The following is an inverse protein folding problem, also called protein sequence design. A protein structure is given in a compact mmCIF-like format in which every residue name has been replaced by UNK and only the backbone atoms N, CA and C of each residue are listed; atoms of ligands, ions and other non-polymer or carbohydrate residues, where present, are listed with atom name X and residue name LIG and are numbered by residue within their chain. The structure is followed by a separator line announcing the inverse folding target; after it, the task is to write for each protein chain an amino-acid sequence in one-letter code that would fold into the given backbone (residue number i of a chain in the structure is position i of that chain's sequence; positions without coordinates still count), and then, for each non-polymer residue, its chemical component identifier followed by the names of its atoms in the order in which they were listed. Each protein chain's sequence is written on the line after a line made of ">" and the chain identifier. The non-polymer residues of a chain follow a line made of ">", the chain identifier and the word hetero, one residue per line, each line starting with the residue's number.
data_IF_000125776196
#
_entry.id   IF_000125776196
#
_cell.length_a   1.000
_cell.length_b   1.000
_cell.length_c   1.000
_cell.angle_alpha   90.00
_cell.angle_beta   90.00
_cell.angle_gamma   90.00
#
_symmetry.space_group_name_H-M   'P 1'
#
loop_
_entity.id
_entity.type
_entity.pdbx_description
1 polymer ?
#
# COMPACT_ATOMS: atom_id res chain seq x y z
N UNK A 1 19.95 -10.72 -10.91
CA UNK A 1 19.39 -10.84 -12.63
C UNK A 1 18.01 -11.24 -12.90
N UNK A 2 17.72 -12.93 -12.35
CA UNK A 2 16.73 -13.81 -12.09
C UNK A 2 15.67 -13.03 -11.67
N UNK A 3 15.96 -12.28 -10.28
CA UNK A 3 14.56 -11.62 -9.82
C UNK A 3 13.85 -10.79 -10.88
N UNK A 4 14.54 -9.86 -11.43
CA UNK A 4 14.31 -9.02 -12.01
C UNK A 4 13.26 -9.49 -13.31
N UNK A 5 13.63 -10.43 -14.02
CA UNK A 5 12.99 -11.08 -14.83
C UNK A 5 12.19 -11.60 -15.02
N UNK A 6 11.75 -12.56 -13.82
CA UNK A 6 10.55 -12.87 -13.13
C UNK A 6 9.24 -11.92 -12.87
N UNK A 7 9.88 -10.76 -12.12
CA UNK A 7 8.86 -9.85 -12.33
C UNK A 7 8.74 -9.19 -13.66
N UNK A 8 9.57 -8.88 -14.16
CA UNK A 8 9.26 -8.29 -15.73
C UNK A 8 8.37 -9.60 -16.30
N UNK A 9 8.88 -10.84 -16.05
CA UNK A 9 7.70 -11.51 -17.06
C UNK A 9 6.35 -11.76 -16.20
N UNK A 10 6.31 -11.50 -15.00
CA UNK A 10 5.20 -11.35 -14.64
C UNK A 10 4.30 -9.99 -14.88
N UNK A 11 4.72 -9.15 -15.20
CA UNK A 11 4.06 -7.64 -15.04
C UNK A 11 4.22 -8.11 -16.26
N UNK A 12 4.44 -8.33 -17.12
CA UNK A 12 4.13 -8.82 -18.53
C UNK A 12 2.96 -9.71 -19.04
N UNK A 13 2.32 -11.07 -18.37
CA UNK A 13 1.59 -11.72 -18.12
C UNK A 13 0.27 -10.96 -17.32
N UNK A 14 0.63 -10.02 -16.56
CA UNK A 14 -0.79 -9.55 -16.21
C UNK A 14 -1.17 -7.95 -16.86
N UNK A 15 -0.42 -7.63 -18.09
CA UNK A 15 -1.05 -6.51 -18.91
C UNK A 15 -0.27 -5.35 -18.52
N UNK A 16 1.10 -5.24 -18.09
CA UNK A 16 1.78 -3.72 -18.25
C UNK A 16 2.11 -2.71 -19.23
N UNK A 17 1.76 -1.87 -19.55
CA UNK A 17 2.11 -0.81 -20.70
C UNK A 17 3.54 -0.91 -21.02
N UNK A 18 3.97 -0.91 -22.22
CA UNK A 18 5.42 -0.37 -22.71
C UNK A 18 6.23 0.09 -22.25
N UNK A 19 5.86 1.84 -21.45
CA UNK A 19 6.37 2.64 -20.89
C UNK A 19 6.97 1.61 -19.59
N UNK A 20 5.84 1.44 -18.61
CA UNK A 20 5.96 0.56 -17.62
C UNK A 20 7.06 -0.27 -17.36
N UNK A 21 7.17 -1.62 -18.71
CA UNK A 21 8.16 -2.19 -18.79
C UNK A 21 9.08 -1.59 -19.36
N UNK A 22 9.48 -0.74 -19.94
CA UNK A 22 10.75 -0.04 -20.10
C UNK A 22 11.21 0.60 -18.81
N UNK A 23 10.63 0.93 -18.01
CA UNK A 23 11.25 1.20 -16.82
C UNK A 23 11.64 0.33 -15.55
N UNK A 24 10.53 -0.27 -15.63
CA UNK A 24 11.22 -1.70 -15.20
C UNK A 24 12.85 -2.13 -15.32
N UNK A 25 12.90 -2.24 -16.88
CA UNK A 25 13.92 -3.22 -17.54
C UNK A 25 15.09 -2.23 -16.96
N UNK A 26 15.23 -0.77 -16.58
CA UNK A 26 16.22 0.55 -15.78
C UNK A 26 16.54 -0.50 -14.70
N UNK A 27 15.74 -0.42 -14.10
CA UNK A 27 15.90 -0.90 -12.60
C UNK A 27 16.29 -2.02 -11.79
N UNK A 28 17.56 -1.29 -10.56
CA UNK A 28 17.58 -2.07 -9.87
C UNK A 28 16.91 -2.76 -8.85
N UNK A 29 17.33 -3.77 -7.77
CA UNK A 29 16.45 -4.42 -6.73
C UNK A 29 15.67 -3.96 -5.97
N UNK A 30 16.33 -2.61 -5.42
CA UNK A 30 15.73 -2.12 -4.76
C UNK A 30 14.84 -1.04 -5.39
N UNK A 31 14.98 -0.31 -6.38
CA UNK A 31 14.07 0.48 -7.50
C UNK A 31 13.03 -0.05 -7.74
N UNK A 32 12.46 -1.49 -7.65
CA UNK A 32 11.83 -2.69 -8.30
C UNK A 32 10.27 -1.93 -7.47
N UNK A 33 10.75 -2.17 -6.15
CA UNK A 33 9.57 -1.60 -5.46
C UNK A 33 8.75 -0.21 -5.59
N UNK A 34 10.28 0.34 -6.18
CA UNK A 34 9.92 2.24 -6.63
C UNK A 34 8.73 1.91 -8.11
N UNK A 35 8.79 1.10 -8.66
CA UNK A 35 7.80 0.66 -9.60
C UNK A 35 6.45 0.11 -8.99
N UNK A 36 6.50 -0.01 -7.88
CA UNK A 36 5.04 -0.94 -6.78
C UNK A 36 4.65 0.42 -6.40
N UNK A 37 5.52 1.29 -5.75
CA UNK A 37 4.80 2.28 -4.84
C UNK A 37 4.66 3.55 -5.43
N UNK A 38 5.37 3.99 -7.17
CA UNK A 38 4.33 5.00 -7.83
C UNK A 38 3.75 4.70 -8.71
N UNK A 39 3.25 3.28 -8.69
CA UNK A 39 1.92 2.45 -9.38
C UNK A 39 1.01 1.87 -8.63
N UNK A 40 0.42 1.89 -7.72
CA UNK A 40 0.09 1.30 -6.42
C UNK A 40 -1.28 0.21 -6.98
N UNK A 41 -2.19 1.44 -7.87
CA UNK A 41 -3.50 1.38 -8.14
C UNK A 41 -3.15 -0.10 -9.16
N UNK A 42 -2.54 0.05 -10.31
CA UNK A 42 -2.17 -1.18 -11.29
C UNK A 42 -1.35 -1.97 -10.58
N UNK A 43 -0.89 -2.27 -9.44
CA UNK A 43 -0.31 -3.23 -8.91
C UNK A 43 -1.45 -4.30 -8.02
N UNK A 44 -2.31 -3.26 -7.33
CA UNK A 44 -2.85 -3.72 -6.13
C UNK A 44 -4.14 -4.30 -7.40
N UNK A 45 -4.70 -3.64 -8.42
CA UNK A 45 -5.83 -4.10 -9.19
C UNK A 45 -5.40 -5.52 -9.87
N UNK A 46 -4.31 -6.00 -9.78
CA UNK A 46 -3.72 -7.20 -10.84
C UNK A 46 -2.84 -8.06 -9.72
N UNK A 47 -2.95 -7.97 -8.24
CA UNK A 47 -2.55 -8.69 -7.19
C UNK A 47 -0.44 -8.87 -7.91
N UNK A 48 -0.07 -7.88 -8.20
CA UNK A 48 1.36 -7.89 -7.98
C UNK A 48 1.99 -7.23 -7.75
N UNK A 49 3.57 -7.72 -7.08
CA UNK A 49 3.87 -8.95 -6.78
C UNK A 49 2.81 -9.42 -5.95
N UNK A 50 3.59 -10.97 -6.51
CA UNK A 50 2.05 -11.58 -4.92
C UNK A 50 2.78 -11.70 -3.81
N UNK A 51 2.01 -12.40 -2.82
CA UNK A 51 2.59 -12.73 -1.39
C UNK A 51 3.55 -13.11 -1.45
N UNK A 52 3.88 -14.64 -1.77
CA UNK A 52 4.94 -15.39 -1.89
C UNK A 52 6.07 -14.69 -2.18
N UNK A 53 6.08 -13.82 -3.08
CA UNK A 53 7.18 -13.67 -4.39
C UNK A 53 7.64 -12.32 -3.53
N UNK A 54 6.50 -11.34 -2.14
CA UNK A 54 7.48 -9.95 -1.66
C UNK A 54 7.61 -10.77 -0.63
N UNK A 55 7.33 -12.13 0.19
CA UNK A 55 8.35 -12.30 1.46
C UNK A 55 9.38 -13.46 0.54
N UNK A 56 9.40 -14.11 0.04
CA UNK A 56 10.52 -14.55 -0.35
C UNK A 56 11.98 -13.52 -0.67
N UNK A 57 11.53 -12.45 -1.50
CA UNK A 57 12.70 -11.16 -1.91
C UNK A 57 12.51 -10.04 -1.35
N UNK A 58 11.44 -9.46 -0.67
CA UNK A 58 11.52 -8.32 -0.19
C UNK A 58 11.38 -8.35 1.46
N UNK A 59 11.99 -8.85 1.99
CA UNK A 59 11.38 -9.17 3.27
C UNK A 59 11.81 -8.04 4.43
N UNK A 60 12.41 -6.73 3.89
CA UNK A 60 12.82 -5.74 4.78
C UNK A 60 12.59 -4.31 4.12
N UNK A 61 11.05 -4.40 3.65
CA UNK A 61 10.53 -2.90 2.88
C UNK A 61 9.95 -2.23 3.63
N UNK A 62 9.79 -2.42 4.54
CA UNK A 62 8.61 -1.49 5.62
C UNK A 62 9.22 0.17 5.77
N UNK A 63 10.72 0.21 5.68
CA UNK A 63 11.08 1.20 5.65
C UNK A 63 10.96 1.91 4.38
N UNK A 64 10.08 1.78 3.51
CA UNK A 64 9.61 2.16 1.90
C UNK A 64 7.85 2.36 1.76
N UNK A 65 7.57 2.37 3.76
CA UNK A 65 6.12 2.30 3.85
C UNK A 65 4.94 1.04 3.57
N UNK A 66 5.91 -0.31 2.57
CA UNK A 66 5.08 -1.49 2.09
C UNK A 66 5.23 -2.28 3.32
N UNK A 67 4.08 -2.86 3.80
CA UNK A 67 3.45 -4.04 4.59
C UNK A 67 3.29 -5.32 4.64
N UNK A 68 3.32 -6.20 4.37
CA UNK A 68 3.02 -7.64 4.04
C UNK A 68 3.33 -8.73 5.04
N UNK A 69 1.84 -9.55 4.99
CA UNK A 69 0.96 -10.52 6.13
C UNK A 69 1.57 -10.16 7.79
N UNK A 70 1.95 -8.56 7.98
CA UNK A 70 2.05 -7.88 9.27
C UNK A 70 1.00 -7.97 10.09
N UNK A 71 1.28 -7.93 11.60
CA UNK A 71 0.18 -7.94 12.94
C UNK A 71 0.49 -6.71 13.31
N UNK A 72 -0.26 -5.98 13.57
CA UNK A 72 0.14 -4.18 13.77
C UNK A 72 -0.43 -4.18 15.39
N UNK A 73 0.00 -3.85 16.18
CA UNK A 73 -0.01 -3.42 17.88
C UNK A 73 -0.77 -1.99 18.05
N UNK A 74 -0.27 -1.35 17.07
CA UNK A 74 -1.25 -0.07 17.27
C UNK A 74 0.37 1.55 17.03
N UNK A 75 0.52 0.91 15.71
CA UNK A 75 1.79 1.39 15.49
C UNK A 75 1.34 2.98 14.68
N UNK A 76 2.45 4.47 14.54
CA UNK A 76 1.70 5.33 13.96
C UNK A 76 2.32 5.67 13.02
N UNK A 77 0.90 5.45 11.51
CA UNK A 77 2.21 5.13 10.22
C UNK A 77 2.07 6.67 9.80
N UNK A 78 2.83 8.05 9.67
CA UNK A 78 2.69 8.72 9.36
C UNK A 78 3.85 9.73 8.88
N UNK A 79 4.92 8.90 8.70
CA UNK A 79 6.52 8.93 7.90
C UNK A 79 6.34 8.61 6.14
N UNK A 80 5.14 8.00 5.83
CA UNK A 80 5.27 7.82 4.69
C UNK A 80 4.22 7.34 4.07
N UNK A 81 3.79 7.63 2.98
CA UNK A 81 2.37 6.74 2.50
C UNK A 81 2.68 5.44 2.45
N UNK A 82 1.83 4.45 3.12
CA UNK A 82 1.25 2.97 3.64
C UNK A 82 0.93 2.00 2.68
N UNK A 83 1.21 1.26 2.17
CA UNK A 83 0.85 0.31 1.10
C UNK A 83 0.80 -1.20 2.11
N UNK A 84 -0.54 -1.09 2.86
CA UNK A 84 -0.80 -2.58 3.67
C UNK A 84 -1.16 -3.38 3.00
N UNK A 85 -0.51 -4.73 2.23
CA UNK A 85 -1.02 -6.09 1.60
C UNK A 85 -1.14 -6.96 2.58
N UNK A 86 -1.83 -7.97 1.92
CA UNK A 86 -1.91 -9.50 2.04
C UNK A 86 -2.20 -9.80 3.62
N UNK A 87 -3.67 -9.94 3.91
CA UNK A 87 -3.01 -10.72 5.56
C UNK A 87 -3.20 -10.08 6.87
N UNK A 88 -2.32 -8.50 6.54
CA UNK A 88 -2.20 -7.50 7.55
C UNK A 88 -3.31 -7.07 8.31
N UNK A 89 -2.97 -7.42 9.70
CA UNK A 89 -4.44 -7.65 10.56
C UNK A 89 -3.70 -6.52 11.99
N UNK A 90 -4.80 -6.34 12.84
CA UNK A 90 -4.53 -5.25 13.74
C UNK A 90 -5.07 -3.82 13.86
N UNK A 91 -4.19 -3.22 14.59
CA UNK A 91 -4.60 -2.05 14.87
C UNK A 91 -3.29 -1.17 14.50
N UNK A 92 -4.01 0.04 13.40
CA UNK A 92 -2.72 0.80 13.20
C UNK A 92 -2.64 2.67 13.86
N UNK A 93 -2.66 3.63 13.91
CA UNK A 93 -2.51 5.06 14.45
C UNK A 93 -2.26 5.81 13.24
N UNK A 94 -2.56 6.93 12.90
CA UNK A 94 -2.80 7.71 11.22
C UNK A 94 -3.31 9.09 11.50
N UNK A 95 -2.34 10.17 11.12
CA UNK A 95 -2.54 11.38 11.26
C UNK A 95 -1.53 12.42 10.85
N UNK A 96 -1.87 13.80 10.87
CA UNK A 96 -0.70 14.65 10.33
C UNK A 96 0.95 14.87 11.09
N UNK A 97 1.55 14.18 10.28
CA UNK A 97 2.74 14.67 10.91
C UNK A 97 3.45 15.87 10.76
N UNK A 98 3.58 17.02 11.59
CA UNK A 98 4.04 18.15 11.27
C UNK A 98 5.11 18.32 10.98
N UNK A 99 6.11 17.99 11.42
CA UNK A 99 7.80 17.58 11.09
C UNK A 99 7.65 17.39 10.10
N UNK A 100 7.23 16.09 8.88
CA UNK A 100 7.41 16.03 7.77
C UNK A 100 6.40 16.91 6.64
N UNK A 101 5.65 16.99 7.20
CA UNK A 101 4.55 18.41 6.53
C UNK A 101 3.98 16.65 5.76
N UNK A 102 3.19 15.49 6.04
CA UNK A 102 2.82 14.44 5.37
C UNK A 102 1.24 13.96 6.14
N UNK A 103 0.10 13.98 5.17
CA UNK A 103 -0.99 13.46 5.65
C UNK A 103 -0.48 12.05 4.91
N UNK A 104 -0.69 10.71 5.48
CA UNK A 104 -0.14 9.49 5.31
C UNK A 104 -1.88 9.12 4.49
N UNK A 105 -1.43 8.96 2.82
CA UNK A 105 -2.81 8.15 2.54
C UNK A 105 -2.36 6.53 2.60
N UNK A 106 -3.48 6.20 2.86
CA UNK A 106 -3.44 4.20 2.75
C UNK A 106 -3.72 3.47 2.00
N UNK A 107 -3.07 2.58 1.19
CA UNK A 107 -3.18 1.60 0.45
C UNK A 107 -3.46 0.06 0.69
N UNK A 108 -5.13 -0.42 1.16
CA UNK A 108 -5.05 -1.53 1.49
C UNK A 108 -5.47 -2.63 0.44
N UNK A 109 -5.09 -3.61 0.13
CA UNK A 109 -5.39 -5.18 -0.59
C UNK A 109 -5.18 -6.10 -0.06
N UNK A 110 -5.93 -7.34 -0.64
CA UNK A 110 -5.85 -8.54 -0.49
C UNK A 110 -6.31 -8.97 1.39
N UNK A 111 -7.21 -8.92 1.37
CA UNK A 111 -7.59 -9.69 2.85
C UNK A 111 -7.48 -9.02 4.11
N UNK A 112 -6.62 -7.72 4.18
CA UNK A 112 -6.35 -7.28 5.00
C UNK A 112 -7.54 -6.87 6.06
N UNK A 113 -6.97 -6.77 7.48
CA UNK A 113 -8.07 -6.60 8.49
C UNK A 113 -7.84 -5.84 9.48
N UNK A 114 -7.93 -4.36 9.74
CA UNK A 114 -7.39 -3.40 10.65
C UNK A 114 -8.88 -2.23 10.71
N UNK A 115 -8.58 -2.04 12.51
CA UNK A 115 -8.90 -0.59 12.98
C UNK A 115 -7.58 0.16 12.73
N UNK A 116 -8.45 1.42 12.35
CA UNK A 116 -7.76 2.46 11.59
C UNK A 116 -7.93 3.45 12.92
N UNK A 117 -7.29 4.12 13.48
CA UNK A 117 -7.20 5.47 14.73
C UNK A 117 -6.73 6.53 13.95
N UNK A 118 -7.51 7.43 14.32
CA UNK A 118 -6.73 9.14 14.23
C UNK A 118 -5.88 9.62 15.32
N UNK A 119 -5.12 9.83 14.97
CA UNK A 119 -3.93 10.29 15.82
C UNK A 119 -3.33 11.67 15.42
N UNK A 120 -3.00 12.48 16.21
CA UNK A 120 -2.68 13.83 16.26
C UNK A 120 -2.30 14.87 17.41
N UNK A 121 -1.36 15.72 17.58
CA UNK A 121 -1.11 16.30 19.12
C UNK A 121 -1.44 17.96 18.89
N UNK A 122 -1.78 18.13 17.74
CA UNK A 122 -2.54 19.66 17.16
C UNK A 122 -3.68 19.27 16.82
N UNK A 123 -5.05 20.20 16.68
CA UNK A 123 -5.96 20.32 15.57
C UNK A 123 -5.74 21.73 15.06
N UNK A 124 -6.04 21.02 13.42
CA UNK A 124 -5.70 22.71 12.88
C UNK A 124 -7.14 23.27 13.11
N UNK A 125 -7.28 24.23 11.90
CA UNK A 125 -8.58 24.60 12.10
C UNK A 125 -9.46 23.72 11.25
N UNK A 126 -9.65 22.60 10.50
CA UNK A 126 -10.00 21.45 10.48
C UNK A 126 -8.88 20.41 10.80
N UNK A 127 -9.73 18.99 10.98
CA UNK A 127 -9.25 17.87 11.24
C UNK A 127 -8.50 17.57 9.88
N UNK A 128 -7.32 16.61 9.72
CA UNK A 128 -6.82 16.43 8.77
C UNK A 128 -7.52 15.35 7.78
N UNK A 129 -7.35 15.08 6.02
CA UNK A 129 -8.54 14.42 5.79
C UNK A 129 -7.47 13.13 5.16
N UNK A 130 -7.43 12.11 5.58
CA UNK A 130 -6.87 10.75 5.86
C UNK A 130 -7.56 9.72 4.28
N UNK A 131 -6.98 9.73 3.40
CA UNK A 131 -7.71 8.56 2.53
C UNK A 131 -6.91 7.56 2.96
N UNK A 132 -8.11 6.38 2.26
CA UNK A 132 -7.72 5.31 2.45
C UNK A 132 -8.38 4.59 1.57
N UNK A 133 -7.62 4.05 0.15
CA UNK A 133 -8.21 3.12 -0.77
C UNK A 133 -7.83 1.51 -0.91
N UNK A 134 -9.08 0.60 -0.92
CA UNK A 134 -9.31 -0.68 -0.70
C UNK A 134 -9.55 -0.75 -1.96
N UNK A 135 -8.98 -2.36 -1.82
CA UNK A 135 -8.67 -3.02 -3.55
C UNK A 135 -9.14 -4.29 -2.95
N UNK A 136 -10.47 -4.48 -3.36
CA UNK A 136 -10.98 -6.13 -2.90
C UNK A 136 -11.69 -6.38 -1.66
N UNK A 137 -11.75 -7.88 -1.51
CA UNK A 137 -12.11 -7.45 -0.04
C UNK A 137 -11.17 -7.29 1.13
N UNK A 138 -11.52 -6.73 1.76
CA UNK A 138 -10.57 -6.19 3.30
C UNK A 138 -12.17 -5.60 4.25
N UNK A 139 -11.87 -6.00 5.49
CA UNK A 139 -12.63 -5.77 6.76
C UNK A 139 -11.56 -4.43 7.44
N UNK A 140 -12.39 -3.23 6.92
CA UNK A 140 -11.61 -2.24 7.31
C UNK A 140 -12.24 -1.58 8.44
N UNK A 141 -11.99 -1.22 9.82
CA UNK A 141 -13.05 0.26 10.54
C UNK A 141 -11.79 1.27 10.58
N UNK A 142 -12.34 2.90 10.24
CA UNK A 142 -11.86 3.94 10.79
C UNK A 142 -13.31 4.90 11.30
N UNK A 143 -12.94 5.43 12.25
CA UNK A 143 -13.85 6.79 12.64
C UNK A 143 -12.72 8.03 13.06
N UNK A 144 -13.55 8.61 12.27
CA UNK A 144 -13.44 10.35 11.93
C UNK A 144 -13.45 10.50 14.33
N UNK A 145 -12.29 11.77 14.69
CA UNK A 145 -12.29 12.20 15.16
C UNK A 145 -11.74 13.51 15.23
N UNK A 146 -11.61 14.62 16.25
CA UNK A 146 -11.19 15.53 15.99
C UNK A 146 -9.76 16.19 15.43
N UNK A 147 -9.10 14.72 15.18
CA UNK A 147 -7.71 15.61 14.08
C UNK A 147 -8.02 14.91 12.65
N UNK A 148 -8.80 13.76 13.14
CA UNK A 148 -8.42 13.32 11.35
C UNK A 148 -9.98 13.25 10.84
N UNK A 149 -9.99 13.25 9.73
CA UNK A 149 -11.37 12.67 8.97
C UNK A 149 -10.59 11.91 8.18
N UNK A 150 -11.60 10.68 7.95
CA UNK A 150 -11.22 9.85 7.09
C UNK A 150 -12.16 9.88 5.89
N UNK A 151 -11.68 9.27 4.48
CA UNK A 151 -12.26 9.07 3.57
C UNK A 151 -12.21 7.50 2.92
N UNK A 152 -12.58 6.49 2.65
CA UNK A 152 -12.63 5.42 2.13
C UNK A 152 -13.46 5.18 0.53
N UNK A 153 -12.36 4.97 0.33
CA UNK A 153 -12.46 5.11 -1.53
C UNK A 153 -12.76 3.06 -1.34
N UNK A 154 -13.11 2.58 -2.39
CA UNK A 154 -13.30 0.93 -2.43
C UNK A 154 -13.34 0.72 -3.69
N UNK A 155 -12.33 0.01 -4.33
CA UNK A 155 -11.84 -0.44 -5.56
C UNK A 155 -12.26 -1.84 -5.26
N UNK A 156 -12.53 -2.53 -6.98
CA UNK A 156 -12.97 -3.73 -6.88
C UNK A 156 -11.47 -4.26 -7.85
N UNK A 157 -11.18 -5.44 -7.83
CA UNK A 157 -9.87 -5.86 -8.26
C UNK A 157 -10.44 -6.57 -10.00
N UNK A 158 -8.95 -6.37 -10.88
CA UNK A 158 -9.17 -6.89 -12.11
C UNK A 158 -9.36 -8.12 -11.97
N UNK A 159 -10.83 -8.67 -12.17
CA UNK A 159 -10.46 -10.11 -12.74
C UNK A 159 -9.59 -10.12 -14.32
N UNK A 160 -8.78 -11.70 -13.97
CA UNK A 160 -8.32 -11.95 -14.79
C UNK A 160 -9.25 -12.49 -15.76
N UNK A 161 -9.61 -12.52 -16.49
CA UNK A 161 -9.92 -13.69 -17.11
C UNK A 161 -8.99 -14.77 -17.89
N UNK A 162 -9.31 -15.90 -17.08
CA UNK A 162 -8.61 -17.07 -17.21
C UNK A 162 -8.07 -17.01 -19.10
N UNK A 163 -7.54 -17.25 -19.49
CA UNK A 163 -7.36 -17.40 -21.00
C UNK A 163 -6.57 -18.86 -20.37
#
# INVERSE_FOLDING_TARGET
>A
MELKQKLMEEARRKGICGDGYGYMRSCDRDRLIDCYVTNPDWCMERDYPTLPFLQENFPDIEDKGVFVDKTFHGETLNVLQAYIFHNCKGTIRVGLNIENAIIPMLYLANGCRLRIIGAGDYVPKKPSDVPIYTFGKNDVSAKNNKYVTFRLYKNELIKNRDQ
#
